data_IF_050225071981
#
_entry.id   IF_050225071981
#
_cell.length_a   1.000
_cell.length_b   1.000
_cell.length_c   1.000
_cell.angle_alpha   90.00
_cell.angle_beta   90.00
_cell.angle_gamma   90.00
#
_symmetry.space_group_name_H-M   'P 1'
#
loop_
_entity.id
_entity.type
_entity.pdbx_description
1 polymer ?
#
# COMPACT_ATOMS: atom_id res chain seq x y z
N UNK A 1 11.04 -13.67 12.23
CA UNK A 1 10.17 -12.55 12.19
C UNK A 1 9.52 -12.85 10.99
N UNK A 2 8.16 -12.86 10.74
CA UNK A 2 7.47 -12.41 9.37
C UNK A 2 7.14 -11.07 9.01
N UNK A 3 7.90 -11.12 7.67
CA UNK A 3 7.55 -9.92 6.63
C UNK A 3 6.48 -9.02 7.18
N UNK A 4 6.46 -7.68 7.06
CA UNK A 4 5.27 -7.13 7.75
C UNK A 4 4.73 -6.78 5.99
N UNK A 5 3.12 -6.12 6.18
CA UNK A 5 2.49 -6.24 4.73
C UNK A 5 2.94 -4.76 4.21
N UNK A 6 3.74 -3.90 4.84
CA UNK A 6 3.94 -2.44 4.50
C UNK A 6 5.49 -2.88 4.13
N UNK A 7 6.23 -3.64 4.41
CA UNK A 7 7.69 -4.28 3.90
C UNK A 7 7.49 -5.21 2.66
N UNK A 8 6.36 -6.13 2.42
CA UNK A 8 6.31 -6.80 1.40
C UNK A 8 5.74 -5.36 0.14
N UNK A 9 5.49 -4.60 0.71
CA UNK A 9 4.38 -3.48 -0.53
C UNK A 9 5.59 -2.53 -0.87
N UNK A 10 6.76 -2.65 -0.27
CA UNK A 10 8.11 -1.61 -0.28
C UNK A 10 8.82 -2.50 -1.23
N UNK A 11 9.10 -3.79 -1.18
CA UNK A 11 9.89 -4.55 -1.74
C UNK A 11 9.32 -5.16 -3.07
N UNK A 12 7.96 -4.31 -3.47
CA UNK A 12 7.25 -4.71 -4.32
C UNK A 12 7.21 -3.59 -5.58
N UNK A 13 7.32 -2.55 -4.98
CA UNK A 13 7.65 -1.14 -5.70
C UNK A 13 8.89 -0.76 -6.05
N UNK A 14 10.07 -1.21 -5.12
CA UNK A 14 11.20 -0.92 -5.01
C UNK A 14 11.43 -2.05 -6.61
N UNK A 15 11.00 -3.38 -6.76
CA UNK A 15 11.23 -4.25 -7.91
C UNK A 15 10.72 -3.83 -8.82
N UNK A 16 9.60 -2.86 -8.60
CA UNK A 16 9.01 -2.15 -10.06
C UNK A 16 9.89 -0.94 -10.76
N UNK A 17 10.43 0.15 -9.61
CA UNK A 17 11.25 1.07 -10.08
C UNK A 17 12.77 0.12 -11.03
N UNK A 18 12.93 -1.19 -10.10
CA UNK A 18 14.25 -1.09 -11.07
C UNK A 18 14.00 -1.93 -12.62
N UNK A 19 12.78 -2.75 -12.63
CA UNK A 19 12.33 -3.00 -13.63
C UNK A 19 12.32 -1.98 -14.64
N UNK A 20 11.76 -0.70 -14.16
CA UNK A 20 11.16 0.24 -14.93
C UNK A 20 12.48 0.87 -15.57
N UNK A 21 13.14 1.18 -14.45
CA UNK A 21 14.60 1.60 -15.02
C UNK A 21 15.31 1.03 -15.90
N UNK A 22 15.19 -0.56 -15.41
CA UNK A 22 16.01 -1.27 -16.75
C UNK A 22 15.10 -1.32 -18.33
N UNK A 23 13.72 -1.06 -18.13
CA UNK A 23 13.36 -0.88 -19.42
C UNK A 23 13.77 0.38 -20.12
N UNK A 24 13.69 2.02 -19.15
CA UNK A 24 13.97 2.84 -20.11
C UNK A 24 15.53 3.28 -20.01
N UNK A 25 16.33 2.31 -19.56
CA UNK A 25 17.79 2.47 -19.71
C UNK A 25 17.95 3.79 -18.59
N UNK A 26 17.47 3.92 -18.16
CA UNK A 26 17.90 5.36 -17.01
C UNK A 26 17.65 4.93 -15.62
N UNK A 27 18.77 5.22 -14.73
CA UNK A 27 18.89 4.86 -13.43
C UNK A 27 17.61 5.69 -12.68
N UNK A 28 16.51 4.71 -12.61
CA UNK A 28 15.20 5.77 -11.57
C UNK A 28 15.47 5.53 -10.35
N UNK A 29 14.73 6.67 -9.37
CA UNK A 29 14.87 6.93 -8.02
C UNK A 29 13.55 7.77 -7.40
N UNK A 30 13.22 7.26 -6.39
CA UNK A 30 12.15 7.88 -5.78
C UNK A 30 12.33 9.44 -5.57
N UNK A 31 11.75 10.43 -5.95
CA UNK A 31 12.05 11.57 -5.72
C UNK A 31 11.63 11.92 -3.80
N UNK A 32 11.97 12.85 -3.36
CA UNK A 32 11.37 12.96 -1.88
C UNK A 32 9.85 12.77 -1.43
N UNK A 33 9.10 13.78 -2.61
CA UNK A 33 7.92 13.58 -2.79
C UNK A 33 7.29 12.20 -3.13
N UNK A 34 7.72 11.37 -3.54
CA UNK A 34 7.14 10.24 -3.93
C UNK A 34 8.05 9.22 -2.79
N UNK A 35 8.95 9.25 -2.31
CA UNK A 35 9.27 8.43 -1.00
C UNK A 35 8.45 9.18 0.01
N UNK A 36 7.66 10.15 0.46
CA UNK A 36 6.94 10.60 1.32
C UNK A 36 5.66 9.48 0.67
N UNK A 37 4.87 9.50 -0.13
CA UNK A 37 3.69 8.92 -0.43
C UNK A 37 3.74 7.18 -0.11
N UNK A 38 5.19 6.53 -0.79
CA UNK A 38 5.95 5.45 -0.70
C UNK A 38 5.57 5.11 0.64
N UNK A 39 6.34 5.80 1.61
CA UNK A 39 6.30 5.42 3.55
C UNK A 39 5.08 5.88 3.93
N UNK A 40 3.90 6.50 3.58
CA UNK A 40 2.45 7.16 3.87
C UNK A 40 1.41 5.07 3.44
N UNK A 41 1.81 4.89 1.95
CA UNK A 41 1.27 3.80 1.78
C UNK A 41 1.73 2.53 2.77
N UNK A 42 3.44 2.54 2.89
CA UNK A 42 3.85 1.17 3.49
C UNK A 42 3.29 1.39 5.20
N UNK A 43 3.33 2.47 5.51
CA UNK A 43 2.52 2.19 7.17
C UNK A 43 1.20 2.31 7.19
N UNK A 44 0.47 2.30 6.23
CA UNK A 44 -1.21 1.96 6.15
C UNK A 44 -1.37 0.67 6.20
N UNK A 45 -0.58 -0.28 5.04
CA UNK A 45 -0.73 -1.63 4.36
C UNK A 45 -0.29 -2.23 6.19
N UNK A 46 0.74 -1.80 7.03
CA UNK A 46 1.05 -2.42 8.18
C UNK A 46 -0.04 -2.18 9.13
N UNK A 47 -1.02 -1.05 9.38
CA UNK A 47 -2.27 -0.89 9.49
C UNK A 47 -3.52 -1.35 9.17
N UNK A 48 -3.53 -1.59 8.08
CA UNK A 48 -4.52 -2.72 7.44
C UNK A 48 -4.08 -4.37 7.91
N UNK A 49 -2.73 -4.46 7.92
CA UNK A 49 -2.47 -6.11 8.28
C UNK A 49 -2.94 -5.96 10.36
N UNK A 50 -2.56 -5.03 11.16
CA UNK A 50 -2.85 -5.07 12.53
C UNK A 50 -3.88 -5.34 12.62
N UNK A 51 -5.28 -4.76 11.83
CA UNK A 51 -6.32 -4.55 12.00
C UNK A 51 -6.82 -5.58 11.48
N UNK A 52 -6.77 -6.23 10.26
CA UNK A 52 -6.89 -7.78 9.96
C UNK A 52 -6.80 -9.01 11.16
N UNK A 53 -5.50 -8.90 11.77
CA UNK A 53 -5.34 -9.67 12.77
C UNK A 53 -6.18 -9.21 14.56
N UNK A 54 -6.57 -8.14 14.45
CA UNK A 54 -7.48 -8.08 15.16
C UNK A 54 -8.51 -8.62 15.52
N UNK A 55 -9.41 -8.14 13.64
CA UNK A 55 -10.70 -8.20 13.43
C UNK A 55 -10.89 -9.92 13.39
N UNK A 56 -9.42 -11.16 13.22
CA UNK A 56 -10.08 -12.39 13.39
C UNK A 56 -10.09 -12.93 14.60
N UNK A 57 -8.89 -12.20 15.09
CA UNK A 57 -9.28 -12.16 16.92
C UNK A 57 -11.01 -11.90 17.64
N UNK A 58 -11.74 -10.85 17.16
CA UNK A 58 -12.76 -10.83 17.37
C UNK A 58 -13.59 -11.79 17.13
N UNK A 59 -13.39 -11.74 15.88
CA UNK A 59 -14.48 -13.27 15.19
C UNK A 59 -14.00 -14.61 15.78
N UNK A 60 -13.08 -15.04 16.50
CA UNK A 60 -12.99 -16.11 17.28
C UNK A 60 -13.57 -15.29 18.57
N UNK A 61 -13.21 -14.93 18.93
CA UNK A 61 -13.62 -14.65 20.34
C UNK A 61 -15.17 -14.40 20.60
N UNK A 62 -15.82 -13.17 21.64
CA UNK A 62 -17.00 -12.64 21.80
C UNK A 62 -18.01 -12.70 20.55
N UNK A 63 -17.35 -12.29 19.15
CA UNK A 63 -17.87 -11.99 18.04
C UNK A 63 -18.86 -11.04 17.81
N UNK A 64 -18.66 -9.80 18.70
CA UNK A 64 -18.89 -8.29 19.08
C UNK A 64 -19.60 -7.56 17.57
N UNK A 65 -20.73 -7.90 16.84
CA UNK A 65 -20.71 -7.58 15.82
C UNK A 65 -20.29 -5.74 15.73
N UNK A 66 -20.70 -5.12 16.65
CA UNK A 66 -20.17 -3.43 16.73
C UNK A 66 -18.89 -3.55 16.44
N UNK A 67 -17.61 -4.17 17.34
CA UNK A 67 -16.67 -3.94 17.23
C UNK A 67 -16.26 -4.56 15.91
N UNK A 68 -16.64 -5.54 15.52
CA UNK A 68 -16.30 -6.07 14.14
C UNK A 68 -16.60 -5.25 12.98
N UNK A 69 -17.69 -5.04 13.20
CA UNK A 69 -18.00 -3.80 11.63
C UNK A 69 -17.24 -2.24 11.41
N UNK A 70 -17.04 -1.65 13.45
CA UNK A 70 -15.90 -0.88 12.76
C UNK A 70 -14.30 -1.30 12.75
N UNK A 71 -14.18 -2.76 12.66
CA UNK A 71 -12.39 -2.92 12.18
C UNK A 71 -12.50 -3.01 10.66
N UNK A 72 -13.64 -3.54 10.48
CA UNK A 72 -13.75 -3.79 8.71
C UNK A 72 -14.15 -2.46 8.12
N UNK A 73 -14.64 -1.39 8.94
CA UNK A 73 -14.79 -0.06 8.22
C UNK A 73 -13.52 0.62 7.95
N UNK A 74 -12.56 0.51 8.94
CA UNK A 74 -11.07 1.00 9.46
C UNK A 74 -10.46 0.45 8.11
N UNK A 75 -10.50 -0.63 8.09
CA UNK A 75 -9.74 -1.37 7.14
C UNK A 75 -9.85 -0.87 5.77
N UNK A 76 -11.14 -0.55 5.46
CA UNK A 76 -11.27 -0.09 3.93
C UNK A 76 -10.81 1.65 4.06
N UNK A 77 -10.81 2.09 5.44
CA UNK A 77 -10.73 3.36 5.40
C UNK A 77 -8.91 3.32 4.86
N UNK A 78 -8.13 2.26 5.63
CA UNK A 78 -6.77 2.49 5.32
C UNK A 78 -6.33 1.73 3.98
N UNK A 79 -7.43 0.54 3.52
CA UNK A 79 -6.72 0.59 2.00
C UNK A 79 -6.92 1.28 0.94
N UNK A 80 -7.76 2.37 1.22
CA UNK A 80 -8.15 3.67 0.10
C UNK A 80 -6.97 4.04 0.37
N UNK A 81 -6.44 4.74 1.92
CA UNK A 81 -5.14 5.83 2.05
C UNK A 81 -3.83 4.70 1.13
N UNK A 82 -3.77 3.63 1.33
CA UNK A 82 -2.88 2.83 0.28
C UNK A 82 -3.04 3.01 -1.03
N UNK A 83 -4.26 2.73 -1.42
CA UNK A 83 -4.30 3.62 -3.13
C UNK A 83 -4.58 5.12 -3.61
N UNK A 84 -4.57 6.22 -2.46
CA UNK A 84 -4.19 7.23 -2.87
C UNK A 84 -3.01 7.23 -2.55
N UNK A 85 -2.12 7.03 -1.95
CA UNK A 85 -1.21 7.13 -2.32
C UNK A 85 -0.03 6.72 -3.02
N UNK A 86 -0.27 5.25 -2.94
CA UNK A 86 0.15 4.64 -4.82
C UNK A 86 -0.42 5.46 -5.90
N UNK A 87 -1.47 5.79 -6.13
CA UNK A 87 -1.68 6.48 -6.89
C UNK A 87 -1.27 7.87 -7.36
N UNK A 88 -0.66 8.54 -6.60
CA UNK A 88 0.38 9.91 -6.30
C UNK A 88 1.87 9.00 -6.99
N UNK A 89 1.90 8.52 -7.30
CA UNK A 89 3.33 7.39 -7.24
C UNK A 89 3.71 7.23 -9.13
N UNK A 90 4.46 8.34 -9.61
CA UNK A 90 5.09 8.22 -11.14
C UNK A 90 6.28 7.12 -11.23
N UNK A 91 5.51 5.77 -12.08
CA UNK A 91 7.05 4.83 -12.16
C UNK A 91 7.00 5.03 -13.67
N UNK A 92 7.33 6.07 -14.35
CA UNK A 92 8.01 6.14 -15.62
C UNK A 92 6.57 6.81 -16.63
N UNK A 93 7.27 7.59 -17.27
CA UNK A 93 6.30 8.40 -17.88
C UNK A 93 5.52 7.28 -19.46
N UNK A 94 4.72 6.46 -19.17
CA UNK A 94 4.20 6.61 -20.50
C UNK A 94 2.74 7.93 -20.22
N UNK A 95 3.38 8.49 -21.36
CA UNK A 95 1.50 9.32 -21.63
C UNK A 95 0.50 8.49 -21.38
N UNK A 96 -0.39 9.05 -20.51
CA UNK A 96 -1.91 8.76 -20.43
C UNK A 96 -2.41 8.79 -21.53
N UNK A 97 -2.42 7.65 -22.24
CA UNK A 97 -3.52 7.93 -23.92
C UNK A 97 -4.74 8.00 -23.55
N UNK A 98 -5.12 9.48 -23.78
CA UNK A 98 -6.09 9.51 -24.05
C UNK A 98 -6.81 9.26 -25.16
N UNK A 99 -7.72 8.11 -25.48
CA UNK A 99 -8.16 7.61 -26.72
C UNK A 99 -9.20 8.58 -26.60
N UNK A 100 -9.12 8.99 -27.89
CA UNK A 100 -10.69 9.91 -28.63
C UNK A 100 -11.61 9.30 -28.13
#
# INVERSE_FOLDING_TARGET
MSVSAGRRLRESLDAALVRESARCGLPLRWDEREQQHVDAAVRAADHVAKLQSLLNAELRGEKRASIAAKLMAEIRLQDQVVADHLARIQIGDLPVAKSP
#
